data_IF_826928739266
#
_entry.id   IF_826928739266
#
_cell.length_a   1.000
_cell.length_b   1.000
_cell.length_c   1.000
_cell.angle_alpha   90.00
_cell.angle_beta   90.00
_cell.angle_gamma   90.00
#
_symmetry.space_group_name_H-M   'P 1'
#
loop_
_entity.id
_entity.type
_entity.pdbx_description
1 polymer ?
#
# COMPACT_ATOMS: atom_id res chain seq x y z
N UNK A 1 -3.12 -21.28 -13.95
CA UNK A 1 -2.91 -20.91 -12.62
C UNK A 1 -4.57 -19.63 -12.05
N UNK A 2 -5.31 -20.66 -11.30
CA UNK A 2 -6.24 -19.89 -10.98
C UNK A 2 -5.74 -18.16 -9.91
N UNK A 3 -6.64 -16.97 -10.06
CA UNK A 3 -5.89 -16.00 -9.31
C UNK A 3 -6.72 -15.97 -8.08
N UNK A 4 -6.29 -16.08 -7.02
CA UNK A 4 -6.17 -15.96 -5.60
C UNK A 4 -7.50 -15.17 -5.08
N UNK A 5 -7.99 -15.05 -4.03
CA UNK A 5 -8.69 -13.85 -3.88
C UNK A 5 -8.30 -12.30 -3.73
N UNK A 6 -7.15 -12.52 -2.88
CA UNK A 6 -6.05 -11.73 -2.91
C UNK A 6 -5.73 -11.29 -4.00
N UNK A 7 -4.98 -11.78 -4.70
CA UNK A 7 -4.87 -11.16 -6.66
C UNK A 7 -5.95 -10.12 -7.03
N UNK A 8 -6.97 -10.91 -6.83
CA UNK A 8 -7.89 -10.43 -7.31
C UNK A 8 -8.69 -9.06 -6.78
N UNK A 9 -8.49 -9.11 -5.03
CA UNK A 9 -8.96 -7.51 -4.85
C UNK A 9 -7.54 -6.91 -4.67
N UNK A 10 -6.40 -7.14 -4.68
CA UNK A 10 -5.40 -6.17 -5.25
C UNK A 10 -5.29 -5.68 -6.32
N UNK A 11 -5.78 -5.90 -7.35
CA UNK A 11 -5.49 -6.08 -8.55
C UNK A 11 -6.75 -4.82 -9.20
N UNK A 12 -8.28 -4.92 -8.61
CA UNK A 12 -9.34 -4.04 -8.31
C UNK A 12 -8.45 -3.06 -7.34
N UNK A 13 -8.31 -3.24 -5.96
CA UNK A 13 -8.11 -1.90 -5.13
C UNK A 13 -6.96 -1.01 -6.10
N UNK A 14 -5.69 -1.70 -6.72
CA UNK A 14 -4.67 -0.83 -7.41
C UNK A 14 -5.36 -0.18 -8.47
N UNK A 15 -6.13 -0.58 -9.52
CA UNK A 15 -7.04 -0.12 -10.43
C UNK A 15 -7.61 1.60 -10.16
N UNK A 16 -8.49 1.33 -8.66
CA UNK A 16 -9.22 2.00 -8.21
C UNK A 16 -8.34 3.09 -7.30
N UNK A 17 -7.41 2.80 -6.93
CA UNK A 17 -5.91 3.90 -6.08
C UNK A 17 -5.58 4.86 -7.64
N UNK A 18 -4.93 4.25 -8.53
CA UNK A 18 -4.54 4.95 -9.69
C UNK A 18 -5.43 5.42 -10.36
N UNK A 19 -6.61 5.17 -10.53
CA UNK A 19 -7.61 6.05 -11.31
C UNK A 19 -8.72 6.53 -10.67
N UNK A 20 -8.08 6.82 -9.26
CA UNK A 20 -8.70 7.57 -8.28
C UNK A 20 -8.42 9.07 -9.07
N UNK A 21 -10.15 9.90 -8.83
CA UNK A 21 -10.03 11.51 -8.86
C UNK A 21 -9.34 11.83 -7.95
N UNK A 22 -8.10 12.17 -7.88
CA UNK A 22 -7.42 13.08 -6.34
C UNK A 22 -7.66 14.42 -6.42
N UNK A 23 -8.25 14.99 -5.50
CA UNK A 23 -8.74 16.33 -4.92
C UNK A 23 -8.88 17.30 -6.87
N UNK A 24 -10.03 17.45 -6.90
CA UNK A 24 -9.73 18.60 -8.63
C UNK A 24 -8.99 20.55 -8.09
N UNK A 25 -9.21 20.72 -7.19
CA UNK A 25 -9.17 22.04 -6.72
C UNK A 25 -8.11 22.04 -5.41
N UNK A 26 -7.21 22.89 -5.51
CA UNK A 26 -6.40 23.51 -4.27
C UNK A 26 -6.28 24.94 -4.13
N UNK A 27 -6.25 25.12 -2.55
CA UNK A 27 -5.55 26.49 -2.06
C UNK A 27 -6.96 27.59 -1.92
N UNK A 28 -6.31 28.86 -1.59
CA UNK A 28 -7.72 30.08 -1.99
C UNK A 28 -8.35 30.30 -3.05
N UNK A 29 -7.43 29.87 -3.96
CA UNK A 29 -7.85 30.22 -5.63
C UNK A 29 -8.75 29.20 -6.43
N UNK A 30 -8.89 28.19 -5.72
CA UNK A 30 -9.49 26.98 -5.92
C UNK A 30 -8.74 26.55 -7.32
N UNK A 31 -7.37 26.40 -7.29
CA UNK A 31 -6.60 26.00 -8.71
C UNK A 31 -6.88 24.40 -9.05
N UNK A 32 -7.52 24.54 -10.43
CA UNK A 32 -7.70 23.53 -11.04
C UNK A 32 -6.59 22.08 -11.26
N UNK A 33 -6.72 20.85 -10.44
CA UNK A 33 -5.68 20.12 -10.52
C UNK A 33 -5.77 19.06 -11.13
N UNK A 34 -7.20 18.84 -11.90
CA UNK A 34 -7.62 17.84 -12.51
C UNK A 34 -6.63 17.19 -13.69
N UNK A 35 -6.05 16.10 -13.71
CA UNK A 35 -5.29 15.74 -14.58
C UNK A 35 -3.54 16.23 -15.17
N UNK A 36 -3.22 17.14 -14.08
CA UNK A 36 -2.32 17.68 -13.50
C UNK A 36 -1.11 16.86 -12.72
N UNK A 37 -0.17 16.79 -12.76
CA UNK A 37 1.36 16.46 -12.27
C UNK A 37 2.21 17.44 -11.75
N UNK A 38 2.47 17.41 -10.63
CA UNK A 38 4.03 18.42 -10.10
C UNK A 38 4.73 18.92 -11.29
N UNK A 39 4.83 18.41 -12.24
CA UNK A 39 5.78 19.16 -13.39
C UNK A 39 5.17 20.40 -13.75
N UNK A 40 3.91 20.04 -13.97
CA UNK A 40 2.69 20.71 -15.23
C UNK A 40 2.06 22.09 -14.03
N UNK A 41 2.21 21.95 -12.80
CA UNK A 41 1.95 23.04 -11.76
C UNK A 41 2.77 23.61 -11.76
N UNK A 42 4.16 23.31 -11.42
CA UNK A 42 5.74 24.10 -11.69
C UNK A 42 6.03 24.75 -12.48
N UNK A 43 5.20 24.27 -13.95
CA UNK A 43 5.27 25.02 -15.08
C UNK A 43 4.42 26.20 -14.88
N UNK A 44 3.24 26.39 -14.25
CA UNK A 44 2.45 26.94 -14.17
C UNK A 44 2.69 28.05 -13.01
N UNK A 45 3.40 27.54 -11.93
CA UNK A 45 3.92 28.63 -11.02
C UNK A 45 4.91 29.78 -11.98
N UNK A 46 5.85 29.22 -12.21
CA UNK A 46 6.54 30.18 -13.29
C UNK A 46 6.18 31.17 -14.21
N UNK A 47 5.23 30.34 -14.92
CA UNK A 47 4.16 31.12 -16.00
C UNK A 47 3.76 32.47 -15.25
N UNK A 48 3.18 32.12 -13.86
CA UNK A 48 2.30 33.28 -13.46
C UNK A 48 3.08 34.18 -12.63
N UNK A 49 2.42 35.32 -11.62
CA UNK A 49 3.08 35.94 -11.07
C UNK A 49 2.19 36.38 -9.70
N UNK A 50 2.57 36.90 -8.50
CA UNK A 50 2.49 37.06 -7.16
C UNK A 50 1.49 35.52 -6.44
N UNK A 51 0.38 36.35 -6.14
CA UNK A 51 -0.54 35.35 -5.44
C UNK A 51 -0.74 34.06 -6.18
N UNK A 52 -0.99 34.16 -7.72
CA UNK A 52 -0.83 32.87 -8.26
C UNK A 52 0.10 31.82 -8.55
N UNK A 53 1.07 32.14 -8.72
CA UNK A 53 2.82 31.96 -8.50
C UNK A 53 2.76 30.93 -7.25
N UNK A 54 2.69 31.48 -5.90
CA UNK A 54 2.82 31.06 -4.87
C UNK A 54 1.81 29.99 -4.73
N UNK A 55 0.68 29.81 -5.40
CA UNK A 55 -0.49 28.90 -4.88
C UNK A 55 0.03 27.85 -6.32
N UNK A 56 0.32 28.05 -6.78
CA UNK A 56 0.52 26.83 -7.77
C UNK A 56 2.29 26.08 -7.20
N UNK A 57 2.77 27.16 -6.75
CA UNK A 57 4.38 26.40 -6.20
C UNK A 57 3.79 25.71 -5.12
N UNK A 58 2.21 26.10 -4.13
CA UNK A 58 2.28 25.19 -3.11
C UNK A 58 1.87 23.91 -3.44
N UNK A 59 0.58 24.08 -4.31
CA UNK A 59 0.00 22.72 -5.81
C UNK A 59 1.29 21.86 -6.02
N UNK A 60 2.66 22.48 -6.56
CA UNK A 60 3.50 21.73 -6.80
C UNK A 60 4.05 20.63 -5.46
N UNK A 61 4.11 21.00 -4.22
CA UNK A 61 4.34 20.43 -3.44
C UNK A 61 3.81 19.46 -2.99
N UNK A 62 2.41 19.91 -3.17
CA UNK A 62 1.34 19.34 -2.49
C UNK A 62 1.42 17.86 -3.51
N UNK A 63 1.23 18.02 -5.06
CA UNK A 63 1.18 16.94 -5.87
C UNK A 63 2.33 16.39 -5.68
N UNK A 64 3.15 16.89 -5.22
CA UNK A 64 4.61 15.46 -4.81
C UNK A 64 4.59 15.13 -3.86
N UNK A 65 4.05 15.16 -3.07
CA UNK A 65 3.58 14.21 -1.59
C UNK A 65 2.49 13.45 -2.14
N UNK A 66 1.24 13.58 -2.70
CA UNK A 66 0.47 13.03 -3.27
C UNK A 66 1.38 12.07 -3.67
N UNK A 67 1.85 12.07 -4.73
CA UNK A 67 2.68 10.77 -6.06
C UNK A 67 3.13 10.26 -5.39
N UNK A 68 4.17 10.94 -4.15
CA UNK A 68 4.76 9.73 -3.13
C UNK A 68 3.67 8.61 -2.44
N UNK A 69 3.15 9.32 -1.77
CA UNK A 69 1.71 8.59 -0.65
C UNK A 69 1.03 7.43 -1.97
N UNK A 70 0.85 7.95 -3.56
CA UNK A 70 0.45 6.66 -3.96
C UNK A 70 1.63 5.90 -4.31
N UNK A 71 2.66 6.18 -4.57
CA UNK A 71 3.93 4.98 -4.82
C UNK A 71 3.90 4.28 -3.00
N UNK A 72 4.19 4.73 -1.99
CA UNK A 72 4.10 4.12 -0.96
C UNK A 72 2.97 3.05 -0.47
N UNK A 73 1.43 3.83 -0.80
CA UNK A 73 0.57 2.95 -0.45
C UNK A 73 0.35 1.19 -1.46
N UNK A 74 0.95 2.10 -3.21
CA UNK A 74 0.57 1.10 -3.82
C UNK A 74 1.97 -0.36 -3.55
N UNK A 75 2.93 0.09 -2.98
CA UNK A 75 4.42 -0.80 -2.44
C UNK A 75 4.04 -1.48 -1.38
N UNK A 76 3.08 -0.84 -0.62
CA UNK A 76 3.11 -1.67 0.68
C UNK A 76 1.58 -2.34 0.65
N UNK A 77 0.68 -2.30 -0.54
CA UNK A 77 -0.08 -3.37 -0.66
C UNK A 77 0.14 -4.48 -1.46
N UNK A 78 1.29 -4.36 -2.47
CA UNK A 78 2.50 -5.04 -3.03
C UNK A 78 3.08 -6.00 -1.96
N UNK A 79 3.75 -5.62 -1.17
CA UNK A 79 4.42 -6.60 -0.06
C UNK A 79 3.47 -7.11 0.77
N UNK A 80 2.07 -6.73 0.90
CA UNK A 80 1.14 -7.55 2.25
C UNK A 80 0.51 -8.44 0.79
N UNK A 81 0.48 -8.61 -0.58
CA UNK A 81 0.05 -9.81 -1.20
C UNK A 81 1.40 -10.52 -1.53
N UNK A 82 2.92 -10.11 -1.26
CA UNK A 82 3.41 -10.99 -1.41
C UNK A 82 3.75 -11.64 -0.33
N UNK A 83 3.42 -11.07 0.64
CA UNK A 83 3.94 -11.77 2.42
C UNK A 83 2.34 -13.09 2.20
N UNK A 84 1.50 -12.45 1.64
CA UNK A 84 0.42 -13.54 1.98
C UNK A 84 0.69 -14.57 1.27
N UNK A 85 0.97 -14.64 -0.37
CA UNK A 85 1.49 -15.61 -1.37
C UNK A 85 2.50 -16.70 -0.18
N UNK A 86 2.84 -16.20 0.61
CA UNK A 86 4.05 -17.05 1.49
C UNK A 86 3.31 -17.14 2.91
N UNK A 87 2.20 -17.25 3.05
CA UNK A 87 1.53 -17.59 4.28
C UNK A 87 2.05 -16.63 5.31
N UNK A 88 2.48 -15.54 5.00
CA UNK A 88 3.45 -14.64 6.56
C UNK A 88 2.02 -13.80 6.32
N UNK A 89 0.83 -14.38 7.35
CA UNK A 89 0.21 -13.43 7.79
C UNK A 89 0.35 -12.31 8.55
N UNK A 90 0.70 -12.50 9.55
CA UNK A 90 1.30 -11.45 10.54
C UNK A 90 1.80 -10.06 9.65
N UNK A 91 2.67 -10.38 8.71
CA UNK A 91 3.48 -9.27 7.54
C UNK A 91 2.28 -9.00 6.70
N UNK A 92 1.88 -9.84 6.35
CA UNK A 92 0.96 -9.36 5.19
C UNK A 92 -0.32 -7.95 5.93
N UNK A 93 -0.69 -8.38 7.23
CA UNK A 93 -1.62 -7.38 7.84
C UNK A 93 -1.29 -6.12 7.61
N UNK A 94 -0.04 -6.40 8.60
CA UNK A 94 1.10 -5.18 9.15
C UNK A 94 1.33 -4.03 7.66
N UNK A 95 1.52 -4.80 6.46
CA UNK A 95 2.00 -4.19 5.53
C UNK A 95 0.11 -3.41 4.43
N UNK A 96 -0.87 -4.26 4.49
CA UNK A 96 -1.83 -3.62 4.14
C UNK A 96 -2.56 -2.45 4.91
N UNK A 97 -2.25 -2.59 6.35
CA UNK A 97 -2.78 -1.59 7.54
C UNK A 97 -1.88 -0.40 6.85
N UNK A 98 -0.49 -0.28 6.42
CA UNK A 98 0.44 0.52 6.13
C UNK A 98 -0.41 1.25 4.76
N UNK A 99 -0.55 0.44 3.93
CA UNK A 99 -1.43 1.82 2.59
C UNK A 99 -2.66 1.35 3.05
N UNK A 100 -3.68 1.14 3.79
CA UNK A 100 -5.26 1.82 4.37
C UNK A 100 -4.74 3.17 5.54
N UNK A 101 -3.70 2.88 5.89
CA UNK A 101 -3.55 4.18 6.61
C UNK A 101 -2.61 5.70 5.69
N UNK A 102 -2.36 5.38 5.15
CA UNK A 102 -1.34 6.31 4.07
C UNK A 102 -3.16 6.66 3.06
N UNK A 103 -3.86 6.18 2.75
CA UNK A 103 -4.82 6.08 1.86
C UNK A 103 -5.74 6.86 2.95
N UNK A 104 -6.25 6.88 3.85
CA UNK A 104 -6.79 7.39 5.27
C UNK A 104 -6.79 8.90 4.98
N UNK A 105 -5.75 9.59 4.49
CA UNK A 105 -5.57 11.34 4.36
C UNK A 105 -6.16 11.66 3.04
N UNK A 106 -6.41 11.14 1.98
CA UNK A 106 -6.96 11.12 1.02
C UNK A 106 -8.31 11.27 0.77
N UNK A 107 -8.81 9.31 1.45
CA UNK A 107 -10.46 8.92 0.78
C UNK A 107 -11.08 8.19 1.94
N UNK A 108 -12.25 9.22 2.13
CA UNK A 108 -13.14 8.24 3.74
C UNK A 108 -13.84 7.20 3.45
N UNK A 109 -13.89 6.67 2.25
CA UNK A 109 -13.82 5.46 1.83
C UNK A 109 -12.66 4.70 1.05
N UNK A 110 -11.96 3.99 1.80
CA UNK A 110 -10.50 3.41 1.31
C UNK A 110 -10.82 2.10 0.28
N UNK A 111 -10.12 2.45 -0.46
CA UNK A 111 -9.69 1.26 -2.01
C UNK A 111 -9.46 -0.27 -0.98
N UNK A 112 -7.95 0.44 -0.40
CA UNK A 112 -7.25 -1.00 -0.09
C UNK A 112 -7.45 -1.96 1.51
N UNK A 113 -9.03 -1.20 1.85
CA UNK A 113 -9.98 -1.83 2.80
C UNK A 113 -10.03 -3.47 2.35
N UNK A 114 -10.60 -3.44 0.66
CA UNK A 114 -11.08 -4.54 -0.08
C UNK A 114 -10.35 -6.11 0.48
N UNK A 115 -8.60 -5.05 -0.31
CA UNK A 115 -7.39 -6.17 0.03
C UNK A 115 -7.69 -6.26 1.71
N UNK A 116 -7.47 -5.64 2.03
CA UNK A 116 -7.31 -5.65 3.72
C UNK A 116 -8.56 -7.54 4.39
N UNK A 117 -9.36 -6.99 4.24
CA UNK A 117 -10.56 -7.81 4.46
C UNK A 117 -10.39 -9.35 4.25
N UNK A 118 -9.77 -9.44 2.40
CA UNK A 118 -9.61 -10.39 2.02
C UNK A 118 -7.92 -11.31 2.86
N UNK A 119 -6.75 -10.71 3.23
CA UNK A 119 -5.75 -11.03 4.00
C UNK A 119 -6.82 -11.85 5.45
N UNK A 120 -7.52 -10.92 5.89
CA UNK A 120 -7.49 -11.38 6.84
C UNK A 120 -9.11 -12.55 6.90
N UNK A 121 -9.57 -12.72 6.11
CA UNK A 121 -10.51 -13.78 5.91
C UNK A 121 -9.43 -15.72 5.61
N UNK A 122 -8.46 -14.69 4.47
CA UNK A 122 -7.75 -16.06 4.26
C UNK A 122 -6.82 -16.77 5.30
N UNK A 123 -6.19 -15.32 6.44
CA UNK A 123 -5.82 -16.28 7.07
C UNK A 123 -6.02 -16.85 8.64
N UNK A 124 -7.56 -16.79 8.50
CA UNK A 124 -8.41 -17.36 9.45
C UNK A 124 -8.61 -18.44 8.86
N UNK A 125 -8.61 -19.34 7.50
CA UNK A 125 -9.14 -20.58 6.71
C UNK A 125 -7.97 -21.19 6.47
N UNK A 126 -6.48 -20.47 7.10
CA UNK A 126 -5.63 -21.88 6.57
C UNK A 126 -4.97 -21.99 8.13
N UNK A 127 -5.11 -23.72 7.96
CA UNK A 127 -4.47 -24.32 9.24
C UNK A 127 -3.37 -23.82 9.59
N UNK A 128 -3.37 -22.85 11.13
CA UNK A 128 -1.44 -23.43 11.26
C UNK A 128 -1.03 -24.68 11.45
N UNK A 129 -0.10 -24.81 10.38
CA UNK A 129 0.46 -26.11 10.43
C UNK A 129 1.31 -25.90 11.49
N UNK A 130 1.57 -26.61 12.49
CA UNK A 130 2.14 -26.97 13.25
C UNK A 130 3.77 -27.05 13.28
N UNK A 131 4.52 -26.40 13.32
CA UNK A 131 6.12 -26.11 13.39
C UNK A 131 6.39 -27.89 13.38
N UNK A 132 6.88 -28.56 12.72
CA UNK A 132 7.20 -29.89 12.86
C UNK A 132 8.28 -29.39 14.24
N UNK A 133 7.58 -30.27 15.41
CA UNK A 133 8.86 -29.90 17.07
C UNK A 133 10.19 -30.46 16.31
N UNK A 134 10.91 -29.82 16.10
CA UNK A 134 12.93 -30.64 16.34
C UNK A 134 12.56 -31.19 17.03
N UNK A 135 12.69 -32.95 16.92
CA UNK A 135 13.10 -33.57 17.86
C UNK A 135 14.25 -33.50 17.99
N UNK A 136 14.35 -33.20 19.70
CA UNK A 136 15.79 -33.36 20.40
C UNK A 136 16.90 -34.48 20.05
N UNK A 137 17.88 -34.56 18.88
CA UNK A 137 18.44 -35.23 18.88
C UNK A 137 19.86 -35.57 19.76
N UNK A 138 19.20 -35.44 21.13
CA UNK A 138 20.16 -35.45 22.44
C UNK A 138 20.80 -37.30 22.63
N UNK A 139 22.29 -36.79 22.07
CA UNK A 139 22.64 -38.47 22.22
C UNK A 139 23.02 -39.24 23.44
N UNK A 140 22.76 -40.82 22.71
CA UNK A 140 23.89 -41.52 23.77
C UNK A 140 24.58 -42.47 22.41
N UNK A 141 25.46 -42.25 22.22
CA UNK A 141 27.49 -42.54 23.15
C UNK A 141 27.47 -43.35 23.75
N UNK A 142 28.40 -43.88 22.76
CA UNK A 142 29.09 -45.30 23.23
C UNK A 142 29.23 -45.31 24.75
N UNK A 143 29.45 -46.83 25.04
CA UNK A 143 30.19 -47.69 26.21
C UNK A 143 30.32 -48.81 25.75
N UNK A 144 31.29 -49.05 25.11
CA UNK A 144 31.98 -50.61 24.85
C UNK A 144 32.98 -50.62 25.93
N UNK A 145 33.21 -51.88 26.40
CA UNK A 145 34.12 -52.71 27.61
C UNK A 145 33.32 -53.19 28.56
N UNK A 146 33.03 -54.27 29.19
CA UNK A 146 33.83 -55.65 29.09
C UNK A 146 33.08 -56.80 28.68
#
# INVERSE_FOLDING_TARGET
>A
MSKTLIDVTFDRSKEQWESGQWWPEFGPLQLDLRGLNAKQAKLLANATAGQEAFQWTAATHWLTAVATDIQRATAAARQARDYAKHGNWDCAIAAVETACSVEATYHPVQFWDALHKAILIQSKCEPVTPRPHIRDREHQGQSSLD
#
